data_IF_496036736553
#
_entry.id   IF_496036736553
#
_cell.length_a   1.000
_cell.length_b   1.000
_cell.length_c   1.000
_cell.angle_alpha   90.00
_cell.angle_beta   90.00
_cell.angle_gamma   90.00
#
_symmetry.space_group_name_H-M   'P 1'
#
loop_
_entity.id
_entity.type
_entity.pdbx_description
1 polymer ?
#
# COMPACT_ATOMS: atom_id res chain seq x y z
N UNK A 1 16.91 -11.89 -30.62
CA UNK A 1 17.43 -12.90 -31.09
C UNK A 1 19.04 -13.46 -30.50
N UNK A 2 19.00 -14.45 -29.76
CA UNK A 2 20.25 -14.85 -29.08
C UNK A 2 20.95 -15.93 -30.01
N UNK A 3 21.90 -15.53 -30.15
CA UNK A 3 23.21 -15.90 -31.20
C UNK A 3 24.09 -17.27 -30.38
N UNK A 4 24.63 -18.12 -31.06
CA UNK A 4 25.29 -19.00 -30.70
C UNK A 4 26.51 -18.70 -29.79
N UNK A 5 26.88 -17.22 -30.20
CA UNK A 5 28.20 -16.79 -29.28
C UNK A 5 27.90 -16.19 -27.95
N UNK A 6 27.11 -16.15 -27.88
CA UNK A 6 25.89 -15.74 -26.22
C UNK A 6 25.69 -17.22 -25.15
N UNK A 7 25.94 -18.34 -25.78
CA UNK A 7 26.52 -19.27 -24.89
C UNK A 7 27.99 -19.07 -23.77
N UNK A 8 28.03 -19.08 -22.86
CA UNK A 8 29.24 -18.96 -22.08
C UNK A 8 28.82 -19.92 -20.98
N UNK A 9 30.15 -20.54 -20.61
CA UNK A 9 29.74 -21.26 -19.48
C UNK A 9 29.31 -20.95 -18.28
N UNK A 10 28.36 -21.60 -16.92
CA UNK A 10 27.47 -20.72 -16.13
C UNK A 10 26.36 -20.04 -16.52
N UNK A 11 26.13 -20.00 -18.17
CA UNK A 11 24.97 -19.41 -18.40
C UNK A 11 23.39 -20.55 -18.22
N UNK A 12 22.55 -19.69 -17.74
CA UNK A 12 20.78 -20.13 -17.52
C UNK A 12 20.45 -20.48 -19.19
N UNK A 13 20.07 -21.69 -20.00
CA UNK A 13 19.59 -21.19 -20.99
C UNK A 13 18.10 -21.95 -21.26
N UNK A 14 17.32 -21.79 -21.72
CA UNK A 14 15.82 -22.11 -22.01
C UNK A 14 15.91 -22.58 -23.79
N UNK A 15 15.08 -23.99 -23.76
CA UNK A 15 15.28 -24.34 -25.24
C UNK A 15 16.30 -25.38 -25.63
N UNK A 16 16.96 -25.91 -24.85
CA UNK A 16 17.78 -27.30 -25.16
C UNK A 16 17.34 -28.21 -24.25
N UNK A 17 16.30 -27.93 -23.90
CA UNK A 17 15.41 -29.24 -22.78
C UNK A 17 14.11 -28.64 -22.73
N UNK A 18 12.66 -29.41 -23.39
CA UNK A 18 11.48 -28.47 -23.72
C UNK A 18 10.32 -28.40 -22.61
N UNK A 19 11.26 -28.43 -21.44
CA UNK A 19 10.44 -27.91 -20.80
C UNK A 19 11.16 -26.98 -19.20
N UNK A 20 12.87 -27.49 -19.12
CA UNK A 20 13.56 -27.10 -18.37
C UNK A 20 14.62 -26.12 -18.95
N UNK A 21 15.20 -24.95 -18.02
CA UNK A 21 16.09 -24.17 -18.24
C UNK A 21 17.59 -25.43 -17.81
N UNK A 22 18.73 -24.79 -18.31
CA UNK A 22 19.60 -25.59 -18.20
C UNK A 22 21.01 -24.92 -17.79
N UNK A 23 21.83 -25.49 -17.04
CA UNK A 23 23.04 -24.68 -16.87
C UNK A 23 24.47 -24.80 -17.51
N UNK A 24 24.55 -24.05 -18.76
CA UNK A 24 25.77 -24.67 -19.41
C UNK A 24 27.19 -24.86 -18.56
N UNK A 25 27.97 -26.07 -19.02
CA UNK A 25 29.06 -26.43 -17.84
C UNK A 25 30.24 -26.04 -19.17
N UNK A 26 30.28 -26.21 -20.57
CA UNK A 26 31.20 -26.16 -21.31
C UNK A 26 30.50 -26.20 -22.61
N UNK A 27 31.27 -25.35 -23.79
CA UNK A 27 31.07 -24.75 -24.96
C UNK A 27 32.16 -25.15 -26.01
N UNK A 28 32.09 -25.92 -26.71
CA UNK A 28 32.79 -26.07 -28.15
C UNK A 28 32.74 -25.74 -29.08
N UNK A 29 33.52 -24.97 -29.96
CA UNK A 29 33.03 -24.68 -31.46
C UNK A 29 33.65 -26.12 -32.45
N UNK A 30 32.75 -26.27 -33.44
CA UNK A 30 33.04 -26.72 -34.33
C UNK A 30 32.88 -25.97 -35.88
N UNK A 31 34.02 -25.08 -35.96
CA UNK A 31 34.22 -23.99 -37.35
C UNK A 31 33.09 -22.82 -36.94
N UNK A 32 32.07 -22.23 -37.54
CA UNK A 32 31.51 -21.21 -37.41
C UNK A 32 30.19 -21.47 -37.23
N UNK A 33 29.30 -22.38 -37.28
CA UNK A 33 28.23 -23.08 -37.72
C UNK A 33 27.79 -24.15 -36.30
N UNK A 34 28.75 -24.38 -35.76
CA UNK A 34 28.09 -25.46 -34.75
C UNK A 34 28.78 -25.58 -33.74
N UNK A 35 28.12 -25.90 -32.62
CA UNK A 35 28.48 -25.79 -30.97
C UNK A 35 28.06 -27.06 -30.53
N UNK A 36 29.07 -27.57 -29.70
CA UNK A 36 28.82 -28.84 -28.79
C UNK A 36 28.54 -27.78 -27.35
N UNK A 37 27.49 -28.31 -26.91
CA UNK A 37 26.97 -27.87 -25.47
C UNK A 37 27.00 -29.16 -24.42
N UNK A 38 27.63 -28.71 -23.59
CA UNK A 38 28.02 -29.22 -22.32
C UNK A 38 26.87 -28.99 -21.40
N UNK A 39 25.64 -29.79 -20.87
CA UNK A 39 24.77 -28.76 -20.10
C UNK A 39 24.94 -29.51 -18.80
N UNK A 40 24.29 -28.75 -17.44
CA UNK A 40 23.80 -29.94 -16.07
C UNK A 40 22.81 -29.34 -16.24
N UNK A 41 21.39 -30.54 -16.43
CA UNK A 41 19.96 -30.03 -15.94
C UNK A 41 19.51 -29.61 -14.21
N UNK A 42 18.49 -29.18 -13.96
CA UNK A 42 18.09 -28.64 -12.88
C UNK A 42 18.18 -30.00 -11.27
N UNK A 43 18.28 -31.12 -11.81
CA UNK A 43 18.52 -32.72 -10.97
C UNK A 43 19.77 -32.93 -10.91
N UNK A 44 21.08 -32.14 -11.85
CA UNK A 44 22.44 -31.90 -11.49
C UNK A 44 22.95 -33.70 -12.62
N UNK A 45 22.20 -33.90 -13.49
CA UNK A 45 22.53 -34.60 -14.28
C UNK A 45 23.14 -33.81 -15.88
N UNK A 46 24.27 -34.52 -15.99
CA UNK A 46 24.86 -33.79 -17.34
C UNK A 46 24.65 -34.55 -18.68
N UNK A 47 24.26 -33.43 -19.27
CA UNK A 47 24.05 -33.92 -20.90
C UNK A 47 24.90 -33.32 -21.83
N UNK A 48 24.65 -33.84 -23.26
CA UNK A 48 25.69 -33.25 -24.06
C UNK A 48 24.78 -32.76 -25.66
N UNK A 49 24.73 -31.32 -26.37
CA UNK A 49 23.72 -31.76 -26.97
C UNK A 49 24.37 -30.63 -28.13
N UNK A 50 24.29 -30.95 -29.67
CA UNK A 50 24.58 -30.21 -30.60
C UNK A 50 24.12 -29.04 -30.87
N UNK A 51 24.39 -28.26 -31.31
CA UNK A 51 23.50 -27.01 -31.34
C UNK A 51 24.18 -26.57 -32.81
N UNK A 52 23.08 -26.00 -33.96
CA UNK A 52 23.59 -25.44 -35.04
C UNK A 52 23.00 -23.59 -35.16
N UNK A 53 23.17 -22.85 -36.21
CA UNK A 53 22.99 -21.82 -36.40
C UNK A 53 21.31 -21.75 -36.17
N UNK A 54 20.61 -22.85 -36.95
CA UNK A 54 19.14 -22.62 -37.17
C UNK A 54 18.49 -22.86 -35.75
N UNK A 55 19.07 -23.40 -34.73
CA UNK A 55 18.79 -23.61 -33.32
C UNK A 55 18.63 -22.76 -32.24
N UNK A 56 18.88 -21.05 -33.18
CA UNK A 56 19.29 -19.87 -32.66
C UNK A 56 17.86 -18.72 -32.43
N UNK A 57 17.18 -19.48 -33.26
CA UNK A 57 15.58 -18.82 -32.71
C UNK A 57 14.55 -19.84 -31.74
N UNK A 58 15.65 -20.67 -31.40
CA UNK A 58 14.42 -21.36 -30.26
C UNK A 58 14.98 -21.63 -28.71
N UNK A 59 16.54 -20.68 -28.71
CA UNK A 59 16.98 -20.65 -27.69
C UNK A 59 16.66 -19.14 -27.11
N UNK A 60 16.80 -18.96 -25.57
CA UNK A 60 16.93 -17.73 -24.64
C UNK A 60 17.78 -17.90 -23.53
N UNK A 61 18.45 -16.81 -23.43
CA UNK A 61 18.96 -16.79 -21.99
C UNK A 61 17.89 -16.46 -21.02
N UNK A 62 17.33 -16.81 -19.91
CA UNK A 62 17.10 -16.88 -18.94
C UNK A 62 17.94 -15.94 -17.62
N UNK A 63 18.98 -16.62 -17.42
CA UNK A 63 20.12 -15.82 -16.52
C UNK A 63 21.38 -15.51 -17.62
N UNK A 64 21.91 -14.04 -16.98
CA UNK A 64 23.52 -14.20 -17.54
C UNK A 64 24.40 -14.37 -16.28
N UNK A 65 24.89 -15.28 -15.65
CA UNK A 65 25.75 -15.12 -14.53
C UNK A 65 25.07 -16.53 -13.52
N UNK A 66 26.51 -15.58 -12.29
CA UNK A 66 26.11 -17.11 -11.51
C UNK A 66 24.90 -15.99 -10.11
N UNK A 67 24.28 -17.09 -9.91
CA UNK A 67 23.28 -17.00 -8.90
C UNK A 67 24.36 -16.19 -7.37
N UNK A 68 24.12 -14.98 -6.66
CA UNK A 68 24.87 -14.75 -5.97
C UNK A 68 26.00 -14.16 -6.40
N UNK A 69 26.30 -13.63 -7.45
CA UNK A 69 27.62 -13.05 -7.96
C UNK A 69 28.35 -11.68 -7.28
N UNK A 70 27.27 -11.20 -6.41
CA UNK A 70 27.51 -9.78 -5.42
C UNK A 70 28.07 -8.58 -6.46
N UNK A 71 27.91 -8.85 -8.05
CA UNK A 71 28.70 -8.23 -8.52
C UNK A 71 27.64 -6.76 -9.24
N UNK A 72 26.12 -7.04 -8.83
CA UNK A 72 25.20 -5.98 -8.63
C UNK A 72 26.27 -4.27 -8.39
N UNK A 73 25.52 -3.22 -8.63
CA UNK A 73 25.93 -1.95 -8.73
C UNK A 73 26.16 -1.18 -6.85
N UNK A 74 27.20 -1.82 -6.26
CA UNK A 74 27.54 -1.23 -5.14
C UNK A 74 26.48 -0.02 -4.62
N UNK A 75 26.28 0.88 -5.30
CA UNK A 75 25.55 2.64 -5.23
C UNK A 75 24.19 1.83 -5.37
N UNK A 76 23.38 1.04 -6.11
CA UNK A 76 22.07 0.66 -6.06
C UNK A 76 22.14 0.21 -4.77
N UNK A 77 22.99 -0.97 -4.50
CA UNK A 77 22.91 -1.76 -3.42
C UNK A 77 22.60 -0.85 -2.02
N UNK A 78 23.65 0.28 -1.74
CA UNK A 78 23.57 1.55 -0.42
C UNK A 78 22.40 2.50 -0.56
N UNK A 79 21.87 2.40 -1.96
CA UNK A 79 20.76 3.09 -2.39
C UNK A 79 19.63 2.87 -1.27
N UNK A 80 19.53 1.51 -2.29
CA UNK A 80 18.39 0.41 -1.56
C UNK A 80 18.29 0.15 0.47
N UNK A 81 19.51 -0.01 0.26
CA UNK A 81 20.13 -0.07 2.38
C UNK A 81 19.49 1.32 2.80
N UNK A 82 19.67 2.08 2.16
CA UNK A 82 19.30 2.98 3.06
C UNK A 82 17.80 3.93 3.10
N UNK A 83 17.37 3.56 2.00
CA UNK A 83 15.87 3.76 1.75
C UNK A 83 15.09 3.01 2.80
N UNK A 84 15.41 1.51 2.86
CA UNK A 84 15.17 0.45 4.19
C UNK A 84 15.53 1.05 5.33
N UNK A 85 16.37 1.54 5.58
CA UNK A 85 16.67 2.07 6.93
C UNK A 85 15.98 3.38 7.26
N UNK A 86 15.41 4.14 6.61
CA UNK A 86 14.42 5.40 6.74
C UNK A 86 13.00 4.94 6.87
N UNK A 87 12.72 3.90 6.15
CA UNK A 87 11.22 3.04 6.06
C UNK A 87 11.27 2.95 7.64
N UNK A 88 12.08 1.96 7.96
CA UNK A 88 12.29 1.49 9.54
C UNK A 88 12.52 2.21 10.59
N UNK A 89 12.71 3.24 10.18
CA UNK A 89 12.59 4.36 11.38
C UNK A 89 11.76 4.15 12.82
N UNK A 90 10.63 3.84 12.47
CA UNK A 90 9.40 3.83 13.14
C UNK A 90 10.03 2.86 14.14
N UNK A 91 10.92 1.59 14.04
CA UNK A 91 11.57 0.52 15.31
C UNK A 91 12.48 1.30 15.76
N UNK A 92 12.80 2.56 15.93
CA UNK A 92 13.49 3.44 16.71
C UNK A 92 13.28 4.52 17.32
N UNK A 93 12.83 4.93 16.44
CA UNK A 93 11.50 6.27 16.93
C UNK A 93 10.03 5.86 17.32
N UNK A 94 9.71 6.40 18.79
CA UNK A 94 8.41 5.84 19.26
C UNK A 94 7.66 6.70 18.65
N UNK A 95 7.84 7.72 18.67
CA UNK A 95 7.37 9.47 17.92
C UNK A 95 7.41 9.76 16.69
N UNK A 96 7.77 9.23 15.55
CA UNK A 96 7.81 9.25 14.39
C UNK A 96 7.36 10.38 13.82
N UNK A 97 6.01 10.14 13.79
CA UNK A 97 4.80 11.26 13.19
C UNK A 97 4.84 12.62 13.85
N UNK A 98 5.54 12.95 15.41
CA UNK A 98 5.74 14.01 15.99
C UNK A 98 6.89 14.87 15.10
N UNK A 99 8.43 14.14 15.03
CA UNK A 99 9.28 14.39 14.59
C UNK A 99 8.91 14.68 12.77
N UNK A 100 8.01 14.11 12.10
CA UNK A 100 8.18 13.91 10.95
C UNK A 100 7.10 15.01 10.48
N UNK A 101 6.02 16.16 11.48
CA UNK A 101 4.98 16.58 11.53
C UNK A 101 5.49 17.93 11.56
N UNK A 102 4.53 19.21 11.03
CA UNK A 102 4.72 20.69 10.93
C UNK A 102 3.77 20.99 12.25
N UNK A 103 3.90 19.97 13.54
CA UNK A 103 3.15 20.45 14.23
C UNK A 103 4.00 20.06 15.82
N UNK A 104 3.39 21.32 16.97
CA UNK A 104 3.93 21.22 17.98
C UNK A 104 3.00 20.53 19.35
N UNK A 105 3.09 19.10 18.97
CA UNK A 105 2.08 18.81 19.73
C UNK A 105 1.70 18.93 21.79
N UNK A 106 0.60 18.97 22.24
CA UNK A 106 1.00 19.26 23.47
C UNK A 106 1.43 18.21 24.21
N UNK A 107 1.31 17.92 25.44
CA UNK A 107 1.78 16.42 26.24
C UNK A 107 0.32 15.60 25.91
N UNK A 108 -0.47 16.08 26.78
CA UNK A 108 -1.88 15.39 27.01
C UNK A 108 -2.06 14.82 25.26
N UNK A 109 -1.77 15.64 24.10
CA UNK A 109 -1.89 15.24 22.93
C UNK A 109 -1.10 13.84 22.45
N UNK A 110 0.51 13.69 22.98
CA UNK A 110 1.19 12.85 22.68
C UNK A 110 0.75 11.66 23.84
N UNK A 111 0.47 11.48 24.95
CA UNK A 111 0.51 10.83 26.17
C UNK A 111 -1.10 10.11 24.89
N UNK A 112 -2.10 10.65 25.23
CA UNK A 112 -3.14 10.06 24.18
C UNK A 112 -3.18 9.59 22.73
N UNK A 113 -2.27 9.99 22.29
CA UNK A 113 -2.11 9.29 21.01
C UNK A 113 -1.19 7.84 20.54
N UNK A 114 0.09 7.94 21.66
CA UNK A 114 1.38 7.00 21.64
C UNK A 114 0.86 5.83 23.11
N UNK A 115 0.23 6.52 23.96
CA UNK A 115 0.35 5.54 25.41
C UNK A 115 -1.08 4.70 25.14
N UNK A 116 -2.18 5.78 24.95
CA UNK A 116 -3.37 5.22 24.60
C UNK A 116 -4.05 4.76 23.74
N UNK A 117 -4.01 5.59 22.64
CA UNK A 117 -4.12 4.92 21.40
C UNK A 117 -3.96 4.24 20.86
N UNK A 118 -2.56 3.95 20.35
CA UNK A 118 -1.73 3.19 19.44
C UNK A 118 -1.30 2.16 19.53
N UNK A 119 -1.33 1.60 21.05
CA UNK A 119 -0.99 0.36 21.79
C UNK A 119 -2.40 -0.62 21.43
N UNK A 120 -3.72 0.16 21.89
CA UNK A 120 -4.73 -0.73 22.02
C UNK A 120 -5.12 -1.54 20.40
N UNK A 121 -5.68 -2.72 20.47
CA UNK A 121 -6.34 -3.40 19.21
C UNK A 121 -7.36 -4.02 19.64
N UNK A 122 -8.84 -3.94 19.53
CA UNK A 122 -8.82 -3.59 18.46
C UNK A 122 -9.12 -2.33 18.53
N UNK A 123 -8.94 -1.37 17.20
CA UNK A 123 -8.85 0.66 17.76
C UNK A 123 -10.55 1.09 17.56
N UNK A 124 -10.98 1.07 18.57
CA UNK A 124 -12.57 1.23 18.74
C UNK A 124 -12.72 2.58 19.73
N UNK A 125 -12.25 3.84 19.65
CA UNK A 125 -11.72 4.89 20.54
C UNK A 125 -13.16 6.09 20.59
N UNK A 126 -13.62 6.64 21.35
CA UNK A 126 -14.35 7.76 21.39
C UNK A 126 -13.26 8.95 22.00
N UNK A 127 -12.53 10.12 21.12
CA UNK A 127 -12.66 11.36 21.53
C UNK A 127 -13.41 12.02 21.98
N UNK A 128 -13.41 12.47 23.62
CA UNK A 128 -14.56 13.14 23.84
C UNK A 128 -14.10 14.29 25.03
N UNK A 129 -12.57 14.93 24.15
CA UNK A 129 -12.01 16.19 24.89
C UNK A 129 -12.74 17.18 24.35
N UNK A 130 -12.63 17.98 25.17
CA UNK A 130 -13.29 19.38 24.98
C UNK A 130 -12.78 20.34 23.46
N UNK A 131 -14.07 21.12 22.99
CA UNK A 131 -13.75 21.85 21.65
C UNK A 131 -12.59 22.84 21.78
N UNK A 132 -11.57 22.70 21.15
CA UNK A 132 -10.54 23.41 21.15
C UNK A 132 -9.26 22.45 22.26
N UNK A 133 -9.13 20.88 22.15
CA UNK A 133 -8.40 20.39 23.12
C UNK A 133 -7.63 20.03 21.68
N UNK A 134 -7.69 20.16 20.17
CA UNK A 134 -6.68 19.51 19.15
C UNK A 134 -6.95 18.11 18.48
N UNK A 135 -8.20 17.97 19.32
CA UNK A 135 -8.54 16.43 18.32
C UNK A 135 -8.14 15.70 16.56
N UNK A 136 -8.22 17.05 16.35
CA UNK A 136 -8.07 16.58 14.47
C UNK A 136 -6.22 16.34 14.84
N UNK A 137 -5.91 17.14 15.30
CA UNK A 137 -4.00 16.81 15.29
C UNK A 137 -3.61 15.44 16.12
N UNK A 138 -4.95 15.12 17.13
CA UNK A 138 -4.41 13.72 17.27
C UNK A 138 -4.73 12.59 16.94
N UNK A 139 -5.79 13.19 15.99
CA UNK A 139 -6.17 11.77 14.65
C UNK A 139 -5.54 12.51 13.17
N UNK A 140 -4.28 13.52 13.66
CA UNK A 140 -3.54 13.26 12.58
C UNK A 140 -2.22 12.84 12.71
N UNK A 141 -1.89 12.82 14.06
CA UNK A 141 -0.53 12.05 14.57
C UNK A 141 -0.92 10.42 14.67
N UNK A 142 -1.98 10.59 14.64
CA UNK A 142 -2.18 8.54 15.03
C UNK A 142 -2.21 8.22 13.32
N UNK A 143 -2.92 8.80 12.07
CA UNK A 143 -3.17 8.41 11.08
C UNK A 143 -1.61 8.79 10.79
N UNK A 144 -0.75 9.06 10.54
CA UNK A 144 0.68 9.25 9.97
C UNK A 144 1.37 8.41 10.93
N UNK A 145 1.38 8.00 12.28
CA UNK A 145 1.93 7.00 12.71
C UNK A 145 1.89 5.70 12.24
N UNK A 146 0.23 5.57 11.78
CA UNK A 146 0.27 4.30 11.74
C UNK A 146 0.64 3.94 10.47
N UNK A 147 0.64 5.21 9.21
CA UNK A 147 1.12 4.51 7.73
C UNK A 147 2.53 4.47 7.89
N UNK A 148 3.32 5.81 9.45
CA UNK A 148 4.75 5.14 9.19
C UNK A 148 5.37 3.78 9.56
N UNK A 149 3.95 2.90 10.21
CA UNK A 149 4.44 1.61 10.78
C UNK A 149 3.99 0.66 9.55
N UNK A 150 3.16 1.01 8.93
CA UNK A 150 2.77 0.21 7.86
C UNK A 150 1.36 -0.54 8.52
N UNK A 151 0.93 0.11 9.47
CA UNK A 151 -1.00 -0.92 9.82
C UNK A 151 -1.90 -0.05 8.93
N UNK A 152 -1.65 1.20 8.57
CA UNK A 152 -3.01 1.88 7.45
C UNK A 152 -2.06 2.14 6.15
N UNK A 153 -3.12 1.93 5.60
CA UNK A 153 -2.98 2.17 3.80
C UNK A 153 -4.05 2.68 3.47
N UNK A 154 -5.62 2.54 4.17
CA UNK A 154 -6.50 3.00 3.33
C UNK A 154 -7.12 3.50 4.73
N UNK A 155 -7.68 4.72 4.87
CA UNK A 155 -7.90 5.89 5.62
C UNK A 155 -9.19 6.76 5.31
N UNK A 156 -10.62 6.72 5.85
CA UNK A 156 -11.86 7.48 5.89
C UNK A 156 -12.37 8.15 6.92
N UNK A 157 -12.01 9.22 6.33
CA UNK A 157 -12.30 10.90 7.18
C UNK A 157 -13.77 11.14 6.81
N UNK A 158 -14.97 10.78 7.94
CA UNK A 158 -16.01 10.93 7.46
C UNK A 158 -16.58 12.80 8.61
N UNK A 159 -16.61 13.98 8.11
CA UNK A 159 -16.80 14.76 8.78
C UNK A 159 -18.27 16.07 8.70
N UNK A 160 -18.41 16.94 8.97
CA UNK A 160 -19.47 17.88 8.39
C UNK A 160 -19.03 18.47 7.60
N UNK A 161 -20.28 18.84 6.41
CA UNK A 161 -19.36 19.29 5.14
C UNK A 161 -19.12 20.80 5.42
N UNK A 162 -18.86 21.58 6.87
CA UNK A 162 -18.35 22.78 6.70
C UNK A 162 -16.77 22.36 6.70
N UNK A 163 -16.58 21.28 7.88
CA UNK A 163 -15.20 20.88 8.02
C UNK A 163 -14.30 19.91 7.44
N UNK A 164 -14.55 19.82 6.16
CA UNK A 164 -14.00 18.89 5.07
C UNK A 164 -12.91 19.75 4.67
N UNK A 165 -12.60 20.70 4.35
CA UNK A 165 -12.23 21.41 3.34
C UNK A 165 -10.71 22.01 4.62
N UNK A 166 -11.21 22.23 5.66
CA UNK A 166 -10.08 22.44 7.00
C UNK A 166 -9.65 21.25 6.82
N UNK A 167 -10.52 19.79 7.60
CA UNK A 167 -9.28 18.56 7.48
C UNK A 167 -8.31 18.00 6.39
N UNK A 168 -8.96 18.44 4.97
CA UNK A 168 -8.09 18.39 3.78
C UNK A 168 -6.66 19.24 4.33
N UNK A 169 -6.81 20.63 4.59
CA UNK A 169 -5.97 21.50 4.79
C UNK A 169 -4.74 21.12 5.70
N UNK A 170 -5.28 20.61 6.76
CA UNK A 170 -4.73 20.63 8.08
C UNK A 170 -3.99 19.12 8.04
N UNK A 171 -4.61 18.00 7.60
CA UNK A 171 -3.64 16.65 7.08
C UNK A 171 -2.86 17.22 6.03
N UNK A 172 -2.78 17.84 4.95
CA UNK A 172 -1.76 18.26 4.27
C UNK A 172 -0.93 18.98 4.52
N UNK A 173 -0.98 20.38 4.86
CA UNK A 173 0.05 21.80 5.52
C UNK A 173 0.97 20.70 6.83
N UNK A 174 -0.16 19.82 7.70
CA UNK A 174 0.49 19.97 9.01
C UNK A 174 1.34 18.14 8.91
N UNK A 175 0.40 17.36 8.05
CA UNK A 175 1.00 15.93 8.35
C UNK A 175 1.55 15.31 6.95
N UNK A 176 1.37 16.31 5.87
CA UNK A 176 1.67 15.56 4.46
C UNK A 176 0.99 14.77 4.12
N UNK A 177 -0.35 14.76 4.02
CA UNK A 177 -1.05 13.75 3.96
C UNK A 177 -2.32 13.98 2.89
N UNK A 178 -2.20 13.22 1.33
CA UNK A 178 -2.96 14.17 0.94
C UNK A 178 -4.12 13.36 0.55
N UNK A 179 -5.12 13.37 1.59
CA UNK A 179 -6.40 12.99 1.20
C UNK A 179 -7.43 13.88 0.65
N UNK A 180 -8.09 13.28 0.02
CA UNK A 180 -9.31 13.47 -1.43
C UNK A 180 -10.58 13.59 -0.72
N UNK A 181 -10.98 14.97 -0.82
CA UNK A 181 -12.90 14.93 -0.85
C UNK A 181 -13.32 14.56 -1.58
N UNK A 182 -14.54 13.59 -1.19
CA UNK A 182 -15.38 12.98 -2.38
C UNK A 182 -16.30 13.99 -2.78
N UNK A 183 -16.12 14.50 -4.26
CA UNK A 183 -16.94 15.18 -4.85
C UNK A 183 -17.84 14.24 -6.05
N UNK A 184 -18.95 15.06 -6.77
CA UNK A 184 -19.76 13.72 -7.75
C UNK A 184 -19.06 14.01 -8.76
N UNK A 185 -18.09 14.72 -9.31
CA UNK A 185 -17.20 14.64 -10.95
C UNK A 185 -16.31 13.95 -10.64
N UNK A 186 -15.82 13.16 -9.33
CA UNK A 186 -14.46 12.30 -8.78
C UNK A 186 -15.72 10.33 -8.73
N UNK A 187 -16.50 11.13 -8.53
CA UNK A 187 -17.72 9.86 -8.43
C UNK A 187 -18.20 9.30 -10.04
N UNK A 188 -18.05 10.48 -10.65
CA UNK A 188 -18.95 10.04 -11.91
C UNK A 188 -17.34 9.79 -13.30
N UNK A 189 -16.10 10.24 -12.88
CA UNK A 189 -15.06 10.04 -12.94
C UNK A 189 -14.21 8.56 -13.34
N UNK A 190 -14.59 7.82 -12.16
CA UNK A 190 -14.03 6.65 -11.46
C UNK A 190 -13.76 5.98 -12.76
N UNK A 191 -13.03 5.14 -12.55
CA UNK A 191 -12.70 4.23 -13.81
C UNK A 191 -12.99 3.05 -13.39
N UNK A 192 -13.11 2.77 -12.49
CA UNK A 192 -13.77 1.46 -11.90
C UNK A 192 -14.70 1.44 -11.77
N UNK A 193 -15.76 2.76 -12.45
CA UNK A 193 -17.01 2.56 -11.32
C UNK A 193 -17.08 3.07 -9.93
N UNK A 194 -16.13 2.85 -9.14
CA UNK A 194 -16.00 3.05 -7.80
C UNK A 194 -14.71 3.73 -7.20
N UNK A 195 -15.38 5.49 -7.29
CA UNK A 195 -14.12 6.06 -6.60
C UNK A 195 -13.01 5.25 -5.55
N UNK A 196 -13.90 4.60 -4.20
CA UNK A 196 -13.26 4.45 -3.27
C UNK A 196 -12.39 3.41 -3.40
N UNK A 197 -12.54 2.67 -4.36
CA UNK A 197 -11.26 1.56 -4.77
C UNK A 197 -10.30 1.91 -5.40
N UNK A 198 -10.36 3.14 -5.94
CA UNK A 198 -9.29 3.99 -6.42
C UNK A 198 -8.23 4.96 -5.68
N UNK A 199 -9.05 5.25 -4.09
CA UNK A 199 -8.26 6.15 -3.64
C UNK A 199 -8.16 5.64 -1.92
N UNK A 200 -7.19 6.04 -1.37
CA UNK A 200 -6.23 5.24 -0.53
C UNK A 200 -6.87 6.36 0.72
N UNK A 201 -7.16 7.54 0.91
CA UNK A 201 -7.01 8.80 1.65
C UNK A 201 -8.09 9.44 1.38
N UNK A 202 -9.34 9.43 2.12
CA UNK A 202 -10.51 10.37 1.72
C UNK A 202 -11.19 10.72 2.54
N UNK A 203 -11.46 11.74 2.10
CA UNK A 203 -12.53 12.65 2.93
C UNK A 203 -13.77 13.02 2.72
N UNK A 204 -15.00 12.23 3.48
CA UNK A 204 -16.48 12.14 3.30
C UNK A 204 -17.58 13.06 4.04
N UNK A 205 -18.05 14.23 3.39
CA UNK A 205 -19.30 15.01 3.75
C UNK A 205 -19.95 13.86 4.45
N UNK A 206 -20.52 13.87 5.43
CA UNK A 206 -21.79 13.20 6.47
C UNK A 206 -23.03 13.20 6.13
N UNK A 207 -23.36 14.30 5.68
CA UNK A 207 -24.72 14.54 4.76
C UNK A 207 -24.57 14.07 3.22
N UNK A 208 -23.88 14.01 2.75
CA UNK A 208 -23.55 13.15 1.45
C UNK A 208 -23.20 12.30 1.21
N UNK A 209 -23.57 11.03 2.20
CA UNK A 209 -22.94 10.10 2.32
C UNK A 209 -24.41 9.42 3.51
N UNK A 210 -24.73 10.17 3.95
CA UNK A 210 -25.94 9.89 4.78
C UNK A 210 -26.99 9.64 4.27
N UNK A 211 -27.18 10.64 3.23
CA UNK A 211 -28.30 10.68 2.30
C UNK A 211 -28.73 9.97 0.87
N UNK A 212 -27.49 9.24 0.25
CA UNK A 212 -27.15 8.46 -1.24
C UNK A 212 -26.77 7.20 -0.75
N UNK A 213 -27.81 6.54 -0.61
CA UNK A 213 -27.95 5.08 -0.66
C UNK A 213 -26.66 4.52 -2.14
N UNK A 214 -26.51 5.22 -3.19
CA UNK A 214 -25.52 4.89 -4.24
C UNK A 214 -24.26 4.52 -3.87
N UNK A 215 -24.12 5.53 -2.78
CA UNK A 215 -22.49 6.11 -2.38
C UNK A 215 -22.42 5.10 -1.39
N UNK A 216 -23.39 4.63 -0.36
CA UNK A 216 -22.95 3.77 0.59
C UNK A 216 -23.02 1.99 0.05
N UNK A 217 -23.67 2.06 -1.03
CA UNK A 217 -23.62 0.88 -1.78
C UNK A 217 -22.07 0.50 -2.23
N UNK A 218 -21.58 1.87 -2.39
CA UNK A 218 -20.08 1.38 -2.89
C UNK A 218 -19.19 1.97 -1.88
N UNK A 219 -19.25 1.99 -0.25
CA UNK A 219 -18.40 1.82 0.49
C UNK A 219 -18.68 0.28 1.31
N UNK A 220 -19.97 -0.52 0.72
CA UNK A 220 -20.30 -1.97 1.44
C UNK A 220 -19.75 -3.02 0.63
N UNK A 221 -19.05 -2.52 -0.54
CA UNK A 221 -18.18 -3.26 -1.31
C UNK A 221 -17.19 -4.55 -0.81
N UNK A 222 -16.81 -5.85 -0.87
CA UNK A 222 -16.17 -6.51 -0.37
C UNK A 222 -14.81 -5.85 0.01
N UNK A 223 -14.36 -5.41 -1.67
CA UNK A 223 -13.25 -4.75 -1.88
C UNK A 223 -12.72 -3.36 -1.34
N UNK A 224 -13.60 -2.92 -0.85
CA UNK A 224 -13.41 -1.41 -0.55
C UNK A 224 -13.42 -1.28 1.14
N UNK A 225 -12.72 -2.20 1.87
CA UNK A 225 -12.05 -2.24 3.15
C UNK A 225 -11.35 -0.85 3.60
N UNK A 226 -11.53 -0.21 4.75
CA UNK A 226 -10.64 0.73 5.47
C UNK A 226 -10.18 0.32 6.98
N UNK A 227 -8.45 0.41 6.90
CA UNK A 227 -8.49 0.14 7.96
C UNK A 227 -8.56 1.41 9.08
N UNK A 228 -8.50 2.41 8.89
CA UNK A 228 -10.03 3.41 9.73
C UNK A 228 -10.32 3.95 9.00
N UNK A 229 -11.64 4.58 10.32
CA UNK A 229 -12.45 5.80 9.94
C UNK A 229 -12.57 6.46 11.30
N UNK A 230 -12.36 7.83 10.58
CA UNK A 230 -12.30 8.90 11.74
C UNK A 230 -13.32 9.24 11.55
N UNK A 231 -14.59 9.09 12.53
CA UNK A 231 -16.00 10.52 12.33
C UNK A 231 -15.54 11.59 13.11
N UNK A 232 -16.14 12.87 13.05
CA UNK A 232 -15.69 13.83 13.32
C UNK A 232 -16.97 14.20 13.73
N UNK A 233 -17.50 15.23 14.48
CA UNK A 233 -18.80 15.29 15.26
C UNK A 233 -19.60 14.44 15.52
N UNK A 234 -19.20 12.85 15.82
CA UNK A 234 -19.71 11.91 15.94
C UNK A 234 -21.35 12.04 16.63
N UNK A 235 -21.54 13.26 17.22
CA UNK A 235 -22.85 13.12 18.19
C UNK A 235 -23.71 13.60 16.89
N UNK A 236 -23.43 14.29 16.05
CA UNK A 236 -24.54 13.94 14.94
C UNK A 236 -24.98 12.63 14.92
N UNK A 237 -24.06 11.92 14.48
CA UNK A 237 -24.80 10.56 14.30
C UNK A 237 -25.41 10.03 14.97
N UNK A 238 -26.72 11.13 16.05
CA UNK A 238 -27.60 10.46 16.72
C UNK A 238 -29.27 10.05 16.34
N UNK A 239 -29.94 9.42 17.63
CA UNK A 239 -31.28 8.55 17.24
C UNK A 239 -31.86 9.71 18.73
N UNK A 240 -33.47 9.72 17.98
CA UNK A 240 -34.04 10.73 18.97
C UNK A 240 -35.08 9.72 19.41
N UNK A 241 -35.22 10.04 20.95
CA UNK A 241 -36.48 8.64 21.74
C UNK A 241 -37.73 9.54 21.93
N UNK A 242 -38.63 9.26 21.12
CA UNK A 242 -39.82 10.05 21.70
C UNK A 242 -41.36 9.00 21.83
N UNK A 243 -42.01 9.42 22.47
CA UNK A 243 -43.06 8.49 23.09
C UNK A 243 -42.77 6.82 23.23
N UNK A 244 -41.75 6.53 23.89
CA UNK A 244 -41.65 5.07 23.84
C UNK A 244 -41.16 4.67 21.93
N UNK A 245 -40.94 5.33 21.23
CA UNK A 245 -40.06 4.71 19.92
C UNK A 245 -39.17 5.47 19.89
N UNK A 246 -37.84 5.00 19.30
CA UNK A 246 -36.73 5.34 19.13
C UNK A 246 -36.67 5.08 17.31
N UNK A 247 -36.51 6.72 17.11
CA UNK A 247 -36.16 7.00 15.79
C UNK A 247 -35.08 7.57 15.56
N UNK A 248 -34.42 6.78 14.69
CA UNK A 248 -32.80 6.49 13.81
C UNK A 248 -32.96 7.21 13.01
N UNK A 249 -31.85 8.36 12.71
CA UNK A 249 -31.66 9.32 11.84
C UNK A 249 -30.77 8.42 10.82
N UNK A 250 -31.09 9.29 9.64
CA UNK A 250 -29.83 9.31 8.59
C UNK A 250 -28.56 9.11 8.75
N UNK A 251 -27.94 9.74 9.42
CA UNK A 251 -26.67 10.11 10.16
C UNK A 251 -26.21 8.82 11.13
N UNK A 252 -27.26 8.36 11.86
CA UNK A 252 -27.24 7.62 12.63
C UNK A 252 -27.24 5.76 11.89
N UNK A 253 -27.61 5.35 11.23
CA UNK A 253 -27.75 4.59 9.96
C UNK A 253 -26.39 4.17 9.37
N UNK A 254 -25.80 5.28 9.09
CA UNK A 254 -24.33 5.69 8.25
C UNK A 254 -23.41 5.28 9.52
N UNK A 255 -23.92 5.75 11.19
CA UNK A 255 -22.71 5.21 11.75
C UNK A 255 -22.74 4.06 12.00
N UNK A 256 -23.83 3.02 11.58
CA UNK A 256 -23.52 1.67 11.95
C UNK A 256 -23.60 0.84 10.87
N UNK A 257 -23.53 1.77 9.67
CA UNK A 257 -22.66 0.80 8.25
C UNK A 257 -21.76 0.86 8.98
N UNK A 258 -20.90 2.18 9.00
CA UNK A 258 -19.31 2.70 9.25
C UNK A 258 -18.77 1.87 10.08
N UNK A 259 -19.18 1.24 11.26
CA UNK A 259 -19.03 0.71 12.45
C UNK A 259 -19.14 -1.19 11.61
N UNK A 260 -19.33 -1.63 10.29
CA UNK A 260 -19.14 -3.00 10.02
C UNK A 260 -18.27 -2.72 8.69
N UNK A 261 -17.76 -2.02 8.34
CA UNK A 261 -17.03 -1.88 7.16
C UNK A 261 -15.31 -1.66 7.74
#
# INVERSE_FOLDING_TARGET
>A
MMKLEDLKPNAVVRGILPERPVNVVGVQWFGSNAVELTYKDPEGKVGNTLLYRSNESELSIVEEGRPWAFDADGRQFRLVSEAHRIRLAHLFDPVLAVHTSIVEPLPHQITAVYEEMLPRQPLRFLLADDPGAGKTIMAGLLIKELIARGDLQRCLVVCPGSLAEQWQDELYRRFHLPFEILTNDKLEAARTGNWFLENNLVIARLDKLSRNPDIQAKLEVPDAFWDLIVCDEAHKMSATHFGGEIKYTKRYQLGQLLSQI
#
